data_IF_154753720192
#
_entry.id   IF_154753720192
#
_cell.length_a   1.000
_cell.length_b   1.000
_cell.length_c   1.000
_cell.angle_alpha   90.00
_cell.angle_beta   90.00
_cell.angle_gamma   90.00
#
_symmetry.space_group_name_H-M   'P 1'
#
loop_
_entity.id
_entity.type
_entity.pdbx_description
1 polymer ?
#
# COMPACT_ATOMS: atom_id res chain seq x y z
N UNK A 1 -3.94 20.97 -6.92
CA UNK A 1 -2.76 20.24 -6.24
C UNK A 1 -3.24 18.88 -6.14
N UNK A 2 -2.32 18.20 -7.23
CA UNK A 2 -2.61 16.39 -6.41
C UNK A 2 -2.53 16.04 -5.47
N UNK A 3 -2.78 15.72 -4.00
CA UNK A 3 -2.32 14.90 -2.82
C UNK A 3 -1.74 13.87 -3.39
N UNK A 4 -0.49 13.81 -2.47
CA UNK A 4 0.33 12.26 -2.22
C UNK A 4 -0.18 11.38 -1.47
N UNK A 5 -0.61 10.53 -1.63
CA UNK A 5 -1.41 8.95 -1.17
C UNK A 5 -1.53 7.88 -1.66
N UNK A 6 -2.72 7.14 -0.66
CA UNK A 6 -2.85 5.57 -1.47
C UNK A 6 -4.34 6.00 -0.80
N UNK A 7 -5.12 5.21 -1.05
CA UNK A 7 -6.47 5.21 0.08
C UNK A 7 -6.43 3.59 0.22
N UNK A 8 -6.97 3.39 1.19
CA UNK A 8 -7.27 2.74 2.22
C UNK A 8 -8.81 1.62 2.46
N UNK A 9 -9.16 0.47 2.27
CA UNK A 9 -9.71 -0.12 2.16
C UNK A 9 -9.62 -1.22 3.34
N UNK A 10 -11.13 -1.89 3.83
CA UNK A 10 -11.24 -2.59 5.06
C UNK A 10 -11.84 -3.22 4.31
N UNK A 11 -11.63 -5.07 5.01
CA UNK A 11 -12.72 -6.08 4.48
C UNK A 11 -13.04 -5.63 5.40
N UNK A 12 -14.24 -6.40 5.67
CA UNK A 12 -15.17 -6.55 7.50
C UNK A 12 -14.90 -8.09 7.82
N UNK A 13 -14.41 -8.44 6.45
CA UNK A 13 -13.80 -9.97 6.76
C UNK A 13 -12.77 -10.71 7.18
N UNK A 14 -12.05 -10.15 6.51
CA UNK A 14 -10.10 -10.92 6.10
C UNK A 14 -9.60 -9.52 7.25
N UNK A 15 -8.56 -9.77 7.54
CA UNK A 15 -7.57 -8.97 8.87
C UNK A 15 -6.44 -8.04 7.78
N UNK A 16 -6.46 -8.35 6.57
CA UNK A 16 -5.34 -7.31 6.07
C UNK A 16 -6.20 -6.45 5.25
N UNK A 17 -5.33 -4.88 4.96
CA UNK A 17 -5.49 -4.21 4.59
C UNK A 17 -5.57 -3.71 2.75
N UNK A 18 -6.66 -3.76 2.08
CA UNK A 18 -6.12 -3.17 0.90
C UNK A 18 -5.36 -2.05 0.75
N UNK A 19 -4.40 -1.55 0.41
CA UNK A 19 -4.30 -0.25 -0.43
C UNK A 19 -3.62 0.07 -1.29
N UNK A 20 -4.12 1.29 -2.43
CA UNK A 20 -4.12 1.50 -3.85
C UNK A 20 -3.73 3.04 -4.01
N UNK A 21 -2.64 2.69 -4.04
CA UNK A 21 -1.84 3.96 -4.76
C UNK A 21 -1.84 3.96 -6.29
N UNK A 22 -2.42 5.32 -6.75
CA UNK A 22 -1.78 5.54 -7.96
C UNK A 22 -0.94 6.51 -8.62
N UNK A 23 0.16 6.73 -8.77
CA UNK A 23 1.04 7.60 -8.93
C UNK A 23 2.21 7.36 -9.51
N UNK A 24 3.35 8.18 -9.70
CA UNK A 24 4.88 7.79 -9.77
C UNK A 24 5.72 7.82 -9.10
N UNK A 25 5.20 8.37 -7.97
CA UNK A 25 6.16 8.65 -6.77
C UNK A 25 6.15 7.31 -5.72
N UNK A 26 6.23 6.11 -6.38
CA UNK A 26 5.60 4.75 -5.61
C UNK A 26 7.23 4.35 -4.57
N UNK A 27 7.98 4.65 -5.24
CA UNK A 27 9.81 4.56 -4.47
C UNK A 27 9.50 5.39 -3.13
N UNK A 28 8.98 6.65 -2.87
CA UNK A 28 8.92 7.74 -1.78
C UNK A 28 8.17 7.28 -1.23
N UNK A 29 6.88 6.67 -1.53
CA UNK A 29 5.85 6.29 -0.77
C UNK A 29 6.25 5.08 -0.02
N UNK A 30 6.71 4.11 -0.69
CA UNK A 30 7.42 3.01 0.52
C UNK A 30 8.52 3.44 1.17
N UNK A 31 9.37 4.20 0.81
CA UNK A 31 10.12 4.99 1.94
C UNK A 31 9.63 5.02 2.88
N UNK A 32 8.08 6.15 2.91
CA UNK A 32 7.81 6.90 4.36
C UNK A 32 6.68 5.95 4.70
N UNK A 33 6.20 5.24 4.35
CA UNK A 33 5.04 4.43 4.98
C UNK A 33 4.72 2.90 4.68
N UNK A 34 5.76 2.16 4.30
CA UNK A 34 5.46 0.50 3.73
C UNK A 34 6.68 -0.04 4.69
N UNK A 35 7.13 -1.04 4.50
CA UNK A 35 7.86 -1.80 4.80
C UNK A 35 8.12 -3.28 4.19
N UNK A 36 8.33 -4.30 4.16
CA UNK A 36 8.10 -5.68 3.15
C UNK A 36 8.03 -4.98 1.39
N UNK A 37 8.15 -4.14 1.33
CA UNK A 37 8.29 -3.68 0.04
C UNK A 37 9.54 -3.35 -1.08
N UNK A 38 9.74 -3.48 -1.98
CA UNK A 38 11.02 -2.80 -2.75
C UNK A 38 10.35 -2.43 -3.62
N UNK A 39 11.24 -0.94 -4.08
CA UNK A 39 10.83 -0.02 -5.22
C UNK A 39 11.33 -0.74 -6.39
N UNK A 40 9.91 -0.63 -7.34
CA UNK A 40 9.99 -1.56 -8.62
C UNK A 40 11.19 -0.97 -9.79
N UNK A 41 11.58 -1.71 -10.59
CA UNK A 41 12.45 -1.14 -11.66
C UNK A 41 11.31 -0.35 -12.72
N UNK A 42 11.62 0.09 -13.53
CA UNK A 42 11.03 0.82 -14.19
C UNK A 42 10.40 0.41 -15.58
N UNK A 43 9.35 0.51 -15.70
CA UNK A 43 9.07 -0.28 -16.56
C UNK A 43 7.45 -0.76 -16.46
N UNK A 44 6.92 -0.88 -15.21
CA UNK A 44 5.67 -1.50 -14.86
C UNK A 44 4.34 -0.37 -15.11
N UNK A 45 3.29 -1.31 -15.29
CA UNK A 45 2.24 -0.32 -15.42
C UNK A 45 1.52 -0.15 -13.98
N UNK A 46 1.51 -1.69 -13.28
CA UNK A 46 0.70 -2.09 -12.07
C UNK A 46 1.55 -3.16 -11.41
N UNK A 47 1.72 -2.77 -10.25
CA UNK A 47 2.49 -3.77 -9.08
C UNK A 47 1.77 -3.89 -7.67
N UNK A 48 1.74 -5.60 -7.40
CA UNK A 48 1.49 -5.91 -5.95
C UNK A 48 1.85 -6.23 -5.16
N UNK A 49 1.91 -5.83 -3.75
CA UNK A 49 3.33 -5.86 -2.97
C UNK A 49 2.31 -7.13 -1.91
N UNK A 50 2.77 -8.20 -1.62
CA UNK A 50 2.34 -9.22 -1.33
C UNK A 50 1.91 -9.04 0.45
N UNK A 51 2.72 -8.69 1.06
CA UNK A 51 3.59 -8.25 2.68
C UNK A 51 3.72 -6.98 2.87
N UNK A 52 3.07 -6.08 2.63
CA UNK A 52 3.58 -4.85 3.21
C UNK A 52 2.63 -4.51 4.33
N UNK A 53 3.71 -3.63 5.55
CA UNK A 53 3.68 -3.29 6.96
C UNK A 53 3.56 -1.65 6.86
N UNK A 54 2.26 -1.42 6.94
CA UNK A 54 2.50 0.40 7.44
C UNK A 54 3.34 0.47 8.65
N UNK A 55 4.36 1.09 8.14
CA UNK A 55 5.05 1.61 9.70
C UNK A 55 4.42 3.05 10.56
N UNK A 56 3.48 3.29 10.40
CA UNK A 56 2.67 4.23 11.29
C UNK A 56 1.76 3.34 12.61
N UNK A 57 1.34 1.83 11.78
CA UNK A 57 0.75 1.06 12.69
C UNK A 57 0.86 -0.19 12.95
N UNK A 58 2.07 -0.66 12.04
CA UNK A 58 1.86 -1.83 11.99
C UNK A 58 1.26 -3.04 11.10
N UNK A 59 0.34 -2.31 10.78
CA UNK A 59 -0.93 -3.13 10.09
C UNK A 59 -0.13 -3.56 8.80
N UNK A 60 -0.53 -4.85 8.84
CA UNK A 60 -0.52 -5.68 6.69
C UNK A 60 -1.27 -6.15 6.24
N UNK A 61 -0.89 -5.83 5.32
CA UNK A 61 -1.14 -6.19 4.14
C UNK A 61 -1.42 -5.95 2.88
N UNK A 62 -2.00 -5.88 1.59
CA UNK A 62 -1.34 -5.93 0.51
C UNK A 62 -1.53 -4.56 -0.27
N UNK A 63 -0.24 -4.00 -1.02
CA UNK A 63 -0.28 -2.42 -1.77
C UNK A 63 -0.16 -2.82 -2.78
N UNK A 64 -0.85 -2.25 -3.83
CA UNK A 64 -1.20 -2.52 -5.47
C UNK A 64 -1.24 -0.85 -5.83
N UNK A 65 -0.19 -0.69 -6.50
CA UNK A 65 0.50 0.29 -7.22
C UNK A 65 0.10 0.84 -8.73
N UNK A 66 -0.56 1.84 -9.27
CA UNK A 66 -0.46 1.94 -10.69
C UNK A 66 0.06 3.07 -11.03
N UNK A 67 0.62 3.62 -12.30
CA UNK A 67 1.75 5.01 -12.25
C UNK A 67 1.05 5.90 -12.98
N UNK A 68 -0.31 5.49 -13.12
CA UNK A 68 -1.28 6.79 -13.52
C UNK A 68 -2.81 5.93 -13.81
N UNK A 69 -3.89 7.28 -13.86
CA UNK A 69 -5.08 6.16 -14.65
C UNK A 69 -5.25 5.71 -15.22
N UNK A 70 -4.36 6.58 -16.53
CA UNK A 70 -4.34 6.14 -17.83
C UNK A 70 -3.74 4.53 -17.67
N UNK A 71 -2.70 3.97 -16.54
CA UNK A 71 -2.56 2.75 -17.11
C UNK A 71 -3.27 1.92 -16.37
N UNK A 72 -4.14 2.36 -15.67
CA UNK A 72 -5.55 1.28 -15.40
C UNK A 72 -6.26 0.89 -16.21
N UNK A 73 -5.90 -0.04 -17.28
CA UNK A 73 -6.68 -1.14 -18.29
C UNK A 73 -7.53 -1.76 -17.38
N UNK A 74 -8.37 -2.28 -17.89
CA UNK A 74 -9.29 -3.57 -17.59
C UNK A 74 -7.87 -4.76 -17.30
N UNK A 75 -7.37 -5.39 -18.30
CA UNK A 75 -6.31 -6.38 -18.20
C UNK A 75 -5.35 -5.88 -16.90
N UNK A 76 -4.77 -4.24 -16.96
CA UNK A 76 -3.72 -4.45 -15.82
C UNK A 76 -4.65 -4.68 -14.42
N UNK A 77 -5.73 -3.75 -14.37
CA UNK A 77 -6.31 -3.83 -12.86
C UNK A 77 -6.70 -5.20 -12.36
N UNK A 78 -7.20 -6.35 -13.20
CA UNK A 78 -7.49 -7.70 -12.88
C UNK A 78 -6.12 -7.99 -13.15
N UNK A 79 -5.22 -8.12 -13.91
CA UNK A 79 -4.07 -8.86 -13.15
C UNK A 79 -3.57 -9.03 -11.98
N UNK A 80 -3.60 -7.16 -11.44
CA UNK A 80 -3.03 -6.70 -9.63
C UNK A 80 -4.19 -7.50 -9.00
N UNK A 81 -5.64 -7.13 -9.00
CA UNK A 81 -6.90 -7.92 -8.35
C UNK A 81 -6.22 -9.39 -8.05
N UNK A 82 -5.78 -10.14 -8.88
CA UNK A 82 -5.45 -11.30 -8.53
C UNK A 82 -4.34 -11.68 -7.94
N UNK A 83 -3.43 -10.96 -7.91
CA UNK A 83 -2.20 -11.00 -6.85
C UNK A 83 -2.47 -10.56 -5.89
N UNK A 84 -3.45 -9.37 -5.52
CA UNK A 84 -3.94 -9.33 -4.40
C UNK A 84 -4.69 -10.35 -3.68
N UNK A 85 -5.51 -10.54 -4.25
CA UNK A 85 -6.69 -11.69 -4.18
C UNK A 85 -6.06 -13.04 -3.41
N UNK A 86 -4.45 -13.63 -4.05
CA UNK A 86 -3.67 -14.86 -4.05
C UNK A 86 -3.31 -14.33 -2.55
N UNK A 87 -2.31 -13.17 -2.58
CA UNK A 87 -1.66 -12.41 -1.29
C UNK A 87 -2.94 -12.86 -0.07
N UNK A 88 -3.88 -12.23 0.42
CA UNK A 88 -4.88 -12.22 1.04
C UNK A 88 -4.99 -13.69 1.57
N UNK A 89 -5.88 -14.43 0.55
CA UNK A 89 -6.14 -16.12 0.80
C UNK A 89 -4.46 -17.26 1.21
N UNK A 90 -3.22 -16.64 0.96
CA UNK A 90 -2.05 -17.30 1.38
C UNK A 90 -1.98 -16.75 2.83
N UNK A 91 -2.27 -15.53 2.88
CA UNK A 91 -2.12 -15.22 4.29
C UNK A 91 -3.28 -15.52 5.62
N UNK A 92 -4.28 -15.94 5.06
CA UNK A 92 -5.27 -16.77 6.19
C UNK A 92 -5.04 -17.85 5.89
N UNK A 93 -4.44 -18.57 4.57
CA UNK A 93 -4.55 -20.32 4.41
C UNK A 93 -5.64 -20.46 4.27
N UNK A 94 -6.76 -19.85 3.17
CA UNK A 94 -7.70 -19.91 3.00
C UNK A 94 -7.30 -20.66 0.73
N UNK A 95 -7.96 -21.56 0.56
CA UNK A 95 -8.29 -22.26 -0.35
C UNK A 95 -8.20 -21.13 -1.53
N UNK A 96 -7.53 -21.33 -2.83
CA UNK A 96 -7.90 -20.61 -3.73
C UNK A 96 -8.75 -21.37 -4.64
N UNK A 97 -9.80 -21.17 -5.30
CA UNK A 97 -11.09 -20.88 -6.52
C UNK A 97 -12.32 -21.09 -5.30
N UNK A 98 -13.57 -21.14 -6.27
CA UNK A 98 -14.73 -21.27 -5.57
C UNK A 98 -15.27 -19.69 -5.14
N UNK A 99 -16.48 -20.20 -4.82
CA UNK A 99 -17.13 -18.67 -4.52
C UNK A 99 -16.50 -17.74 -3.35
N UNK A 100 -16.14 -18.22 -2.27
CA UNK A 100 -15.23 -17.43 -1.39
C UNK A 100 -14.16 -16.24 -2.42
N UNK A 101 -13.66 -17.16 -3.06
CA UNK A 101 -12.28 -16.79 -3.85
C UNK A 101 -12.86 -15.59 -4.49
N UNK A 102 -13.79 -16.20 -5.90
CA UNK A 102 -14.47 -15.24 -6.18
C UNK A 102 -15.35 -13.74 -5.60
N UNK A 103 -15.80 -13.99 -4.86
CA UNK A 103 -16.20 -12.74 -3.98
C UNK A 103 -15.03 -11.50 -3.20
N UNK A 104 -13.71 -12.62 -3.03
CA UNK A 104 -13.06 -11.68 -2.74
C UNK A 104 -12.75 -11.16 -4.21
N UNK A 105 -12.16 -11.46 -4.60
CA UNK A 105 -11.39 -10.94 -6.06
C UNK A 105 -12.62 -9.73 -6.93
N UNK A 106 -14.01 -9.92 -6.81
CA UNK A 106 -14.57 -9.21 -6.79
C UNK A 106 -14.60 -7.54 -6.28
N UNK A 107 -14.59 -8.02 -5.01
CA UNK A 107 -14.44 -6.61 -3.89
C UNK A 107 -12.95 -6.09 -3.97
N UNK A 108 -11.73 -7.24 -4.20
CA UNK A 108 -10.82 -6.46 -4.45
C UNK A 108 -11.07 -5.50 -6.08
N UNK A 109 -11.37 -5.95 -7.03
CA UNK A 109 -11.65 -5.15 -8.39
C UNK A 109 -12.13 -4.50 -8.14
N UNK A 110 -13.30 -4.01 -7.09
CA UNK A 110 -14.27 -2.94 -7.05
C UNK A 110 -13.63 -1.53 -6.12
N UNK A 111 -12.41 -1.90 -5.33
CA UNK A 111 -11.76 -1.02 -4.69
C UNK A 111 -10.87 -0.85 -5.32
N UNK A 112 -10.26 -0.95 -6.41
CA UNK A 112 -9.45 -0.44 -7.46
C UNK A 112 -10.28 0.37 -8.75
N UNK A 113 -11.15 -0.24 -8.79
CA UNK A 113 -12.16 1.34 -9.57
C UNK A 113 -12.19 2.12 -9.19
N UNK A 114 -12.73 2.03 -7.55
CA UNK A 114 -13.15 3.16 -6.87
C UNK A 114 -11.73 3.99 -6.57
N UNK A 115 -10.49 3.60 -6.16
CA UNK A 115 -9.42 4.40 -6.32
C UNK A 115 -9.19 4.90 -7.60
N UNK A 116 -9.54 4.27 -8.45
CA UNK A 116 -9.33 5.05 -10.42
C UNK A 116 -10.23 5.86 -10.42
N UNK A 117 -11.62 5.92 -9.50
CA UNK A 117 -12.43 7.31 -9.30
C UNK A 117 -12.45 8.00 -8.22
N UNK A 118 -11.51 8.11 -7.57
CA UNK A 118 -11.35 9.16 -6.36
C UNK A 118 -11.94 8.82 -5.41
N UNK A 119 -12.47 7.52 -5.31
CA UNK A 119 -13.89 7.31 -4.01
C UNK A 119 -12.85 6.12 -3.01
N UNK A 120 -13.47 6.77 -1.85
CA UNK A 120 -12.53 5.88 -0.93
C UNK A 120 -11.91 6.57 0.29
N UNK A 121 -11.24 6.03 1.55
CA UNK A 121 -10.44 6.99 2.32
C UNK A 121 -9.40 7.25 2.03
N UNK A 122 -8.55 8.34 1.85
CA UNK A 122 -7.91 8.59 1.14
C UNK A 122 -6.71 8.94 2.58
N UNK A 123 -5.58 8.28 2.38
CA UNK A 123 -4.50 8.55 3.57
C UNK A 123 -3.58 9.76 2.49
N UNK A 124 -3.21 10.92 3.23
CA UNK A 124 -2.31 11.84 2.43
C UNK A 124 -0.94 11.34 3.26
N UNK A 125 0.13 11.55 1.95
CA UNK A 125 1.44 11.83 3.36
C UNK A 125 1.32 13.18 2.65
N UNK A 126 2.53 13.64 4.09
CA UNK A 126 2.90 14.95 4.08
C UNK A 126 4.40 14.77 3.68
N UNK A 127 5.14 15.65 3.07
CA UNK A 127 6.41 15.78 3.19
C UNK A 127 6.99 16.27 4.97
N UNK A 128 6.32 17.40 5.74
CA UNK A 128 6.50 17.78 6.68
C UNK A 128 6.55 16.86 7.75
N UNK A 129 5.43 15.63 7.51
CA UNK A 129 5.58 14.75 8.73
C UNK A 129 6.63 14.02 8.43
N UNK A 130 7.06 13.59 7.35
CA UNK A 130 8.27 12.50 6.63
C UNK A 130 9.74 13.32 7.55
N UNK A 131 9.89 14.28 7.34
CA UNK A 131 10.83 16.08 7.94
C UNK A 131 11.07 15.98 9.37
N UNK A 132 9.09 16.03 10.22
CA UNK A 132 9.26 16.18 11.54
C UNK A 132 9.66 14.55 12.39
N UNK A 133 9.68 13.62 12.07
CA UNK A 133 9.90 11.93 12.40
C UNK A 133 11.54 12.06 12.07
N UNK A 134 11.99 12.56 10.93
CA UNK A 134 13.49 12.66 10.74
C UNK A 134 14.03 13.56 11.94
N UNK A 135 13.51 14.53 12.15
CA UNK A 135 13.93 15.64 13.65
C UNK A 135 14.04 14.99 14.47
N UNK A 136 12.84 14.68 14.86
CA UNK A 136 12.66 13.05 16.02
C UNK A 136 13.38 12.56 15.96
N UNK A 137 14.01 11.34 15.28
CA UNK A 137 14.78 10.53 15.05
C UNK A 137 16.50 11.16 15.42
N UNK A 138 16.73 11.87 14.64
CA UNK A 138 17.95 12.64 14.74
C UNK A 138 18.13 13.13 16.03
N UNK A 139 16.78 13.81 16.94
CA UNK A 139 17.31 14.65 18.24
C UNK A 139 17.30 13.09 19.37
N UNK A 140 16.53 12.13 19.14
CA UNK A 140 16.63 10.84 19.79
C UNK A 140 18.24 10.48 19.84
N UNK A 141 18.98 10.31 18.83
CA UNK A 141 19.68 9.72 18.70
C UNK A 141 21.20 10.41 19.08
N UNK A 142 20.97 11.86 18.83
CA UNK A 142 21.94 13.06 19.84
C UNK A 142 21.77 12.82 21.02
N UNK A 143 20.64 12.53 21.65
CA UNK A 143 20.43 12.54 23.20
C UNK A 143 20.74 11.13 23.48
N UNK A 144 20.96 10.12 23.04
CA UNK A 144 21.28 8.67 23.06
C UNK A 144 23.23 9.06 23.54
N UNK A 145 23.44 9.84 22.45
CA UNK A 145 25.36 9.88 22.89
C UNK A 145 25.25 10.64 23.90
N UNK A 146 24.65 11.16 24.14
CA UNK A 146 25.07 12.91 25.61
C UNK A 146 24.82 11.51 26.38
N UNK A 147 23.96 10.53 26.65
CA UNK A 147 24.14 9.80 27.87
C UNK A 147 25.51 8.75 27.72
N UNK A 148 25.99 8.04 26.61
CA UNK A 148 26.89 7.17 26.63
C UNK A 148 28.17 8.32 26.77
N UNK A 149 27.92 9.74 26.67
CA UNK A 149 29.67 10.23 26.81
C UNK A 149 29.58 10.69 28.04
N UNK A 150 28.73 10.60 29.26
CA UNK A 150 28.60 11.45 30.87
C UNK A 150 29.56 10.34 32.05
#
# INVERSE_FOLDING_TARGET
MKKKGYYEYKNGIYPQRLWVHIGKDLPELINAEFDGCNPPNDGYDGIAYDKAIRKSDDRYGVLVSFKSTKDMTMSVCCHEASHACDAIENGIGMEHGGEPSAYLLGWIASCINKARLGIGDFVEINDAMALSELEAYERCKEYCKRLINK
#
